data_IF_482071569005
#
_entry.id   IF_482071569005
#
_cell.length_a   1.000
_cell.length_b   1.000
_cell.length_c   1.000
_cell.angle_alpha   90.00
_cell.angle_beta   90.00
_cell.angle_gamma   90.00
#
_symmetry.space_group_name_H-M   'P 1'
#
loop_
_entity.id
_entity.type
_entity.pdbx_description
1 polymer ?
#
# COMPACT_ATOMS: atom_id res chain seq x y z
N UNK A 1 -10.58 12.73 25.41
CA UNK A 1 -11.23 10.96 25.46
C UNK A 1 -10.29 10.17 24.35
N UNK A 2 -10.73 8.70 24.23
CA UNK A 2 -10.66 8.30 23.41
C UNK A 2 -11.39 7.83 22.05
N UNK A 3 -11.13 8.40 21.33
CA UNK A 3 -11.72 8.83 19.67
C UNK A 3 -12.45 7.43 19.14
N UNK A 4 -11.83 6.55 19.46
CA UNK A 4 -12.21 4.91 18.76
C UNK A 4 -13.33 4.42 18.90
N UNK A 5 -13.41 5.01 20.53
CA UNK A 5 -14.01 4.69 21.38
C UNK A 5 -16.12 4.56 21.53
N UNK A 6 -16.00 5.69 20.34
CA UNK A 6 -17.60 6.42 20.24
C UNK A 6 -18.48 5.83 19.15
N UNK A 7 -19.51 5.30 19.51
CA UNK A 7 -20.42 4.37 18.88
C UNK A 7 -21.82 5.49 19.01
N UNK A 8 -22.75 5.31 18.16
CA UNK A 8 -21.80 4.77 16.15
C UNK A 8 -21.00 6.17 15.85
N UNK A 9 -20.31 5.68 15.08
CA UNK A 9 -19.47 6.20 14.32
C UNK A 9 -19.54 7.96 13.59
N UNK A 10 -21.05 7.42 13.01
CA UNK A 10 -21.77 8.34 12.26
C UNK A 10 -22.27 9.69 13.09
N UNK A 11 -22.15 9.58 14.27
CA UNK A 11 -23.06 10.33 15.24
C UNK A 11 -21.81 11.33 16.03
N UNK A 12 -20.79 10.97 15.84
CA UNK A 12 -19.64 11.63 16.86
C UNK A 12 -19.23 12.96 16.75
N UNK A 13 -19.79 13.77 17.62
CA UNK A 13 -20.38 15.20 17.80
C UNK A 13 -18.86 16.15 17.30
N UNK A 14 -17.71 15.84 17.58
CA UNK A 14 -16.42 16.41 16.95
C UNK A 14 -16.20 16.45 15.88
N UNK A 15 -16.46 15.64 15.25
CA UNK A 15 -16.63 15.51 13.41
C UNK A 15 -17.85 16.25 13.04
N UNK A 16 -18.43 15.69 13.13
CA UNK A 16 -19.81 17.01 13.08
C UNK A 16 -19.72 17.97 12.68
N UNK A 17 -19.28 18.72 13.70
CA UNK A 17 -19.04 20.40 13.90
C UNK A 17 -17.64 20.55 13.05
N UNK A 18 -16.65 19.97 13.27
CA UNK A 18 -15.33 20.26 12.07
C UNK A 18 -15.08 19.65 11.07
N UNK A 19 -15.63 18.63 10.81
CA UNK A 19 -16.01 17.87 9.72
C UNK A 19 -17.25 17.41 9.03
N UNK A 20 -17.79 17.62 8.31
CA UNK A 20 -19.41 17.71 8.11
C UNK A 20 -19.39 16.45 7.13
N UNK A 21 -18.50 16.43 6.28
CA UNK A 21 -18.40 15.41 5.14
C UNK A 21 -17.96 14.21 6.13
N UNK A 22 -17.93 13.99 6.76
CA UNK A 22 -17.66 12.66 7.34
C UNK A 22 -19.01 11.93 7.71
N UNK A 23 -19.99 12.29 7.66
CA UNK A 23 -21.23 11.76 7.41
C UNK A 23 -21.42 11.20 6.00
N UNK A 24 -21.31 12.10 5.09
CA UNK A 24 -21.50 11.39 3.78
C UNK A 24 -20.31 10.27 3.37
N UNK A 25 -19.29 10.36 4.02
CA UNK A 25 -18.17 8.87 3.93
C UNK A 25 -18.66 7.30 4.43
N UNK A 26 -19.52 7.95 5.57
CA UNK A 26 -19.78 6.92 6.07
C UNK A 26 -21.28 6.24 5.73
N UNK A 27 -21.80 7.41 5.49
CA UNK A 27 -23.19 6.85 4.51
C UNK A 27 -22.87 6.20 3.24
N UNK A 28 -22.00 6.59 2.78
CA UNK A 28 -21.32 5.66 1.30
C UNK A 28 -20.49 5.08 1.60
N UNK A 29 -21.05 3.72 2.20
CA UNK A 29 -19.97 2.28 2.66
C UNK A 29 -19.76 1.51 1.73
N UNK A 30 -20.24 1.68 0.41
CA UNK A 30 -19.87 0.77 -0.58
C UNK A 30 -19.36 1.57 -1.59
N UNK A 31 -18.47 1.30 -2.53
CA UNK A 31 -17.61 1.74 -3.87
C UNK A 31 -18.53 1.96 -4.96
N UNK A 32 -19.61 3.33 -4.31
CA UNK A 32 -20.85 3.62 -5.52
C UNK A 32 -20.17 5.29 -6.64
N UNK A 33 -21.00 5.75 -6.70
CA UNK A 33 -20.57 6.85 -7.89
C UNK A 33 -20.21 8.21 -6.99
N UNK A 34 -20.53 8.12 -5.59
CA UNK A 34 -20.06 9.24 -5.01
C UNK A 34 -18.35 9.02 -4.72
N UNK A 35 -17.67 7.65 -4.89
CA UNK A 35 -16.16 7.59 -4.64
C UNK A 35 -15.69 7.80 -6.32
N UNK A 36 -15.99 6.74 -6.97
CA UNK A 36 -15.79 6.88 -8.27
C UNK A 36 -15.06 8.41 -9.13
N UNK A 37 -16.24 9.26 -8.66
CA UNK A 37 -16.01 10.95 -8.70
C UNK A 37 -14.51 11.18 -8.86
N UNK A 38 -13.69 10.63 -7.45
CA UNK A 38 -12.73 10.58 -7.10
C UNK A 38 -11.12 9.60 -7.65
N UNK A 39 -11.88 8.60 -7.61
CA UNK A 39 -10.71 7.40 -8.40
C UNK A 39 -10.01 7.71 -8.97
N UNK A 40 -8.87 7.22 -9.10
CA UNK A 40 -8.07 7.70 -10.78
C UNK A 40 -8.08 6.88 -11.58
N UNK A 41 -8.89 5.76 -10.89
CA UNK A 41 -8.43 4.37 -11.80
C UNK A 41 -10.01 4.54 -12.90
N UNK A 42 -10.54 5.13 -12.62
CA UNK A 42 -11.55 5.53 -13.30
C UNK A 42 -11.35 6.06 -14.52
N UNK A 43 -10.15 6.90 -14.75
CA UNK A 43 -9.83 8.11 -15.18
C UNK A 43 -8.26 7.85 -15.98
N UNK A 44 -7.83 6.57 -15.83
CA UNK A 44 -6.31 6.06 -15.80
C UNK A 44 -6.05 6.75 -18.05
N UNK A 45 -6.93 6.00 -18.39
CA UNK A 45 -7.10 6.46 -20.29
C UNK A 45 -6.50 8.23 -20.19
N UNK A 46 -7.37 9.20 -19.45
CA UNK A 46 -7.24 10.37 -19.77
C UNK A 46 -5.49 10.94 -19.29
N UNK A 47 -4.84 10.34 -18.39
CA UNK A 47 -3.77 10.68 -17.93
C UNK A 47 -2.49 10.31 -18.99
N UNK A 48 -2.16 11.52 -19.31
CA UNK A 48 -0.98 11.66 -20.77
C UNK A 48 0.54 12.39 -20.16
N UNK A 49 0.62 11.87 -19.16
CA UNK A 49 2.02 12.45 -18.92
C UNK A 49 2.94 11.43 -17.74
N UNK A 50 4.20 12.29 -18.30
CA UNK A 50 4.79 10.98 -16.85
C UNK A 50 4.73 10.91 -15.46
N UNK A 51 4.86 9.52 -14.40
CA UNK A 51 4.47 9.31 -13.62
C UNK A 51 5.79 9.02 -12.79
N UNK A 52 5.72 9.50 -11.34
CA UNK A 52 6.27 8.52 -10.34
C UNK A 52 6.00 8.14 -9.56
N UNK A 53 5.71 6.97 -9.16
CA UNK A 53 4.99 6.20 -8.10
C UNK A 53 5.41 5.83 -6.75
N UNK A 54 5.85 6.67 -6.00
CA UNK A 54 6.35 6.38 -4.63
C UNK A 54 5.90 5.56 -3.88
N UNK A 55 6.33 4.61 -2.94
CA UNK A 55 5.10 4.07 -1.90
C UNK A 55 6.76 3.10 -1.03
N UNK A 56 6.01 3.29 0.55
CA UNK A 56 6.80 2.29 1.13
C UNK A 56 5.76 1.12 1.31
N UNK A 57 6.63 0.11 2.10
CA UNK A 57 6.72 -1.02 2.10
C UNK A 57 5.67 -1.31 2.86
N UNK A 58 5.54 -0.37 4.16
CA UNK A 58 5.08 -0.31 5.57
C UNK A 58 4.09 0.69 5.46
N UNK A 59 3.60 1.38 4.21
CA UNK A 59 3.15 2.05 4.20
C UNK A 59 1.44 1.47 4.18
N UNK A 60 0.53 2.30 4.80
CA UNK A 60 -1.13 1.89 4.40
C UNK A 60 -1.85 1.91 3.13
N UNK A 61 -0.63 2.82 2.52
CA UNK A 61 -1.52 3.32 1.05
C UNK A 61 -0.74 2.44 0.26
N UNK A 62 0.33 1.49 0.24
CA UNK A 62 1.06 1.02 -0.69
C UNK A 62 0.22 0.50 -2.00
N UNK A 63 -0.99 -0.18 -1.43
CA UNK A 63 -2.26 -0.61 -2.65
C UNK A 63 -2.43 0.38 -3.66
N UNK A 64 -2.75 1.76 -3.30
CA UNK A 64 -3.07 2.69 -3.85
C UNK A 64 -1.76 2.59 -5.17
N UNK A 65 -0.24 2.79 -4.69
CA UNK A 65 0.80 3.44 -5.39
C UNK A 65 1.03 2.40 -6.60
N UNK A 66 0.65 1.06 -5.71
CA UNK A 66 1.00 -0.32 -7.11
C UNK A 66 0.01 -0.21 -7.61
N UNK A 67 -1.35 -0.08 -7.40
CA UNK A 67 -2.67 -0.31 -8.29
C UNK A 67 -2.20 0.72 -9.36
N UNK A 68 -1.90 1.98 -9.26
CA UNK A 68 -1.86 3.27 -9.75
C UNK A 68 -1.02 2.86 -11.27
N UNK A 69 0.09 2.30 -10.74
CA UNK A 69 1.42 2.38 -11.36
C UNK A 69 1.23 1.08 -12.60
N UNK A 70 0.56 0.07 -12.19
CA UNK A 70 0.17 -1.16 -12.88
C UNK A 70 -1.07 -0.89 -13.80
N UNK A 71 -1.99 0.34 -13.21
CA UNK A 71 -3.17 0.49 -14.14
C UNK A 71 -2.86 1.42 -15.05
N UNK A 72 -1.84 2.26 -15.14
CA UNK A 72 -1.26 3.57 -15.83
C UNK A 72 0.02 2.52 -16.90
N UNK A 73 0.25 1.60 -16.92
CA UNK A 73 1.21 0.67 -17.14
C UNK A 73 0.18 -0.58 -18.29
N UNK A 74 -0.38 -0.78 -17.94
CA UNK A 74 -1.57 -1.85 -18.84
C UNK A 74 -1.85 -1.47 -20.15
N UNK A 75 -1.51 -1.87 -21.38
CA UNK A 75 -1.17 -1.67 -22.24
C UNK A 75 -2.60 -2.24 -22.98
N UNK A 76 -3.36 -2.31 -22.43
CA UNK A 76 -5.09 -2.63 -22.58
C UNK A 76 -5.97 -1.06 -22.92
N UNK A 77 -5.31 -0.31 -22.17
CA UNK A 77 -5.93 1.13 -22.07
C UNK A 77 -5.83 1.93 -23.15
N UNK A 78 -4.70 2.11 -24.29
CA UNK A 78 -4.16 2.73 -25.14
C UNK A 78 -3.26 2.99 -25.82
N UNK A 79 -2.84 3.20 -27.05
CA UNK A 79 -1.84 2.66 -27.81
C UNK A 79 -0.51 4.63 -27.80
N UNK A 80 -0.56 5.17 -26.81
CA UNK A 80 -0.50 6.53 -26.17
C UNK A 80 1.16 5.93 -25.72
N UNK A 81 2.52 6.84 -26.22
CA UNK A 81 3.64 6.75 -25.67
C UNK A 81 3.89 7.08 -24.29
N UNK A 82 3.19 8.06 -24.08
CA UNK A 82 2.63 8.65 -22.66
C UNK A 82 2.66 7.95 -21.73
N UNK A 83 2.04 6.99 -21.82
CA UNK A 83 1.86 6.04 -20.61
C UNK A 83 3.36 5.22 -20.59
N UNK A 84 4.41 4.74 -20.90
CA UNK A 84 5.64 4.41 -21.26
C UNK A 84 6.45 4.82 -20.08
N UNK A 85 6.57 6.05 -19.62
CA UNK A 85 7.20 6.56 -18.99
C UNK A 85 6.17 6.92 -17.68
N UNK A 86 6.35 5.54 -16.86
CA UNK A 86 5.87 5.35 -15.70
C UNK A 86 6.62 4.93 -14.70
N UNK A 87 7.47 5.70 -13.62
CA UNK A 87 8.29 4.72 -12.84
C UNK A 87 7.38 4.45 -11.43
N UNK A 88 7.60 3.16 -10.93
CA UNK A 88 7.25 3.20 -9.50
C UNK A 88 8.77 2.58 -8.62
N UNK A 89 8.81 3.06 -7.69
CA UNK A 89 9.80 3.13 -6.63
C UNK A 89 9.11 2.64 -5.27
N UNK A 90 9.11 1.57 -4.68
CA UNK A 90 8.87 1.11 -3.39
C UNK A 90 10.69 0.64 -2.72
N UNK A 91 10.32 1.32 -1.60
CA UNK A 91 10.93 1.15 -0.45
C UNK A 91 10.80 0.75 1.14
N UNK A 92 11.91 0.59 1.75
CA UNK A 92 11.55 0.08 3.16
C UNK A 92 10.91 1.30 4.24
N UNK A 93 10.01 1.85 4.10
CA UNK A 93 9.30 3.23 4.67
C UNK A 93 7.92 2.54 4.70
N UNK A 94 7.50 3.18 5.96
CA UNK A 94 6.12 3.93 6.20
C UNK A 94 5.45 4.92 5.02
N UNK A 95 4.52 5.49 5.92
CA UNK A 95 3.77 6.67 4.77
C UNK A 95 4.51 7.87 4.49
N UNK A 96 5.69 7.67 5.67
CA UNK A 96 7.06 8.91 6.04
C UNK A 96 8.05 8.52 5.07
N UNK A 97 8.44 8.94 4.00
CA UNK A 97 9.50 8.05 3.59
C UNK A 97 11.01 8.73 4.05
N UNK A 98 10.76 9.71 4.46
CA UNK A 98 11.93 10.17 5.50
C UNK A 98 12.39 9.25 6.92
N UNK A 99 11.74 8.43 7.35
CA UNK A 99 11.75 7.33 8.25
C UNK A 99 11.87 6.00 7.90
N UNK A 100 12.86 5.85 7.45
CA UNK A 100 13.35 4.12 7.50
C UNK A 100 13.17 3.18 8.36
N UNK A 101 12.75 1.93 8.19
CA UNK A 101 12.32 1.10 9.03
C UNK A 101 13.57 0.57 9.83
N UNK A 102 14.15 1.14 10.42
CA UNK A 102 15.91 0.46 11.05
C UNK A 102 15.90 -0.42 10.90
N UNK A 103 15.36 -1.27 11.21
CA UNK A 103 15.42 -2.82 11.12
C UNK A 103 15.91 -3.61 9.63
N UNK A 104 15.37 -3.10 8.71
CA UNK A 104 15.00 -3.95 7.71
C UNK A 104 15.99 -2.97 6.63
N UNK A 105 16.24 -1.58 6.42
CA UNK A 105 16.54 -1.33 5.35
C UNK A 105 17.61 -0.31 5.37
N UNK A 106 18.56 -1.07 6.11
CA UNK A 106 20.19 -0.11 6.07
C UNK A 106 20.86 0.65 5.11
N UNK A 107 20.14 0.65 4.20
CA UNK A 107 21.11 1.18 3.14
C UNK A 107 19.54 2.36 1.87
N UNK A 108 18.49 1.66 2.53
CA UNK A 108 17.90 3.34 1.68
C UNK A 108 18.16 4.60 2.69
N UNK A 109 19.10 5.37 2.38
CA UNK A 109 18.58 6.40 3.17
C UNK A 109 17.73 7.66 2.85
N UNK A 110 17.28 8.25 4.03
CA UNK A 110 15.98 9.07 4.23
C UNK A 110 15.94 10.49 3.00
N UNK A 111 16.97 10.47 1.93
CA UNK A 111 16.45 11.81 1.36
C UNK A 111 16.79 11.13 -0.26
N UNK A 112 16.77 9.91 -0.49
CA UNK A 112 17.12 9.15 -1.81
C UNK A 112 15.53 9.51 -2.62
N UNK A 113 14.21 9.73 -1.85
CA UNK A 113 13.33 10.27 -2.36
C UNK A 113 13.39 11.74 -3.19
N UNK A 114 13.73 11.93 -2.70
CA UNK A 114 13.74 13.99 -2.85
C UNK A 114 14.83 13.79 -4.02
N UNK A 115 15.82 13.20 -4.10
CA UNK A 115 17.26 12.79 -5.16
C UNK A 115 16.56 11.59 -6.56
N UNK A 116 15.53 11.20 -6.07
CA UNK A 116 14.77 10.63 -7.34
C UNK A 116 13.88 11.24 -8.20
N UNK A 117 12.94 12.27 -7.05
CA UNK A 117 12.30 13.51 -7.80
C UNK A 117 12.68 14.14 -8.50
N UNK A 118 13.93 15.12 -7.61
CA UNK A 118 14.43 16.04 -8.33
C UNK A 118 14.80 15.50 -9.98
N UNK A 119 15.76 14.30 -10.05
CA UNK A 119 15.52 13.50 -11.25
C UNK A 119 14.75 13.33 -12.50
N UNK A 120 14.21 12.99 -11.55
CA UNK A 120 12.42 12.75 -12.82
C UNK A 120 12.15 13.97 -13.02
N UNK A 121 12.04 14.79 -12.39
CA UNK A 121 11.92 16.46 -12.95
C UNK A 121 12.88 17.19 -14.05
N UNK A 122 14.22 16.96 -13.64
CA UNK A 122 15.07 17.29 -14.57
C UNK A 122 15.01 16.47 -15.66
N UNK A 123 14.80 14.86 -15.82
CA UNK A 123 14.56 14.61 -17.29
C UNK A 123 13.43 15.14 -17.99
N UNK A 124 12.06 15.15 -17.70
CA UNK A 124 11.04 15.81 -18.08
C UNK A 124 10.93 16.96 -18.28
N UNK A 125 11.33 17.99 -17.83
CA UNK A 125 11.17 19.57 -17.81
C UNK A 125 12.19 20.40 -18.33
N UNK A 126 13.48 19.52 -18.34
CA UNK A 126 15.38 20.18 -18.75
C UNK A 126 15.88 19.52 -19.57
N UNK A 127 14.94 18.18 -20.38
CA UNK A 127 15.60 16.66 -21.26
C UNK A 127 16.98 16.79 -20.84
N UNK A 128 17.22 16.82 -19.67
CA UNK A 128 18.75 16.11 -18.81
C UNK A 128 18.64 14.49 -19.11
N UNK A 129 19.55 13.70 -19.40
CA UNK A 129 19.94 12.54 -19.60
C UNK A 129 20.54 12.34 -18.18
N UNK A 130 19.47 11.80 -17.15
CA UNK A 130 20.29 11.60 -15.95
C UNK A 130 20.03 10.11 -15.39
N UNK A 131 19.55 9.30 -15.92
CA UNK A 131 18.82 7.58 -15.83
C UNK A 131 17.67 7.88 -14.74
N UNK A 132 16.39 8.72 -15.16
CA UNK A 132 15.21 8.84 -13.79
C UNK A 132 14.80 7.52 -15.08
N UNK A 133 15.17 7.50 -15.90
CA UNK A 133 13.88 6.50 -17.08
C UNK A 133 14.60 4.92 -17.07
N UNK A 134 15.54 5.05 -16.60
CA UNK A 134 16.57 3.52 -17.05
C UNK A 134 16.10 2.32 -16.52
N UNK A 135 15.26 2.47 -15.32
CA UNK A 135 14.78 1.25 -15.10
C UNK A 135 13.18 1.60 -14.40
N UNK A 136 11.96 1.23 -15.27
CA UNK A 136 10.51 1.13 -14.52
C UNK A 136 10.08 1.04 -13.25
N UNK A 137 10.65 0.44 -13.31
CA UNK A 137 10.72 -0.16 -11.71
C UNK A 137 11.42 -0.91 -10.63
N UNK A 138 12.00 0.03 -9.45
CA UNK A 138 12.97 -0.02 -8.57
C UNK A 138 12.28 -0.26 -7.31
N UNK A 139 12.46 -1.44 -6.95
CA UNK A 139 12.14 -2.30 -5.17
C UNK A 139 13.32 -2.51 -4.32
N UNK A 140 12.88 -2.01 -3.04
CA UNK A 140 13.67 -2.60 -2.03
C UNK A 140 12.82 -4.28 -1.45
N UNK A 141 13.90 -4.81 -1.94
CA UNK A 141 13.34 -6.45 -1.60
C UNK A 141 13.93 -6.81 -0.81
N UNK A 142 13.30 -7.07 0.53
CA UNK A 142 13.79 -7.37 2.05
C UNK A 142 14.70 -8.46 2.05
N UNK A 143 15.88 -8.39 2.73
CA UNK A 143 16.87 -9.56 2.91
C UNK A 143 17.88 -8.97 1.45
N UNK A 144 17.86 -8.81 0.82
CA UNK A 144 18.47 -8.70 -0.93
C UNK A 144 18.52 -7.25 -1.22
N UNK A 145 18.26 -5.78 -0.86
CA UNK A 145 18.43 -4.84 -0.87
C UNK A 145 17.83 -4.16 -2.24
N UNK A 146 18.02 -3.58 -3.29
CA UNK A 146 17.79 -2.99 -4.25
C UNK A 146 17.34 -3.73 -5.49
N UNK A 147 16.18 -3.85 -5.99
CA UNK A 147 16.02 -4.55 -7.03
C UNK A 147 15.31 -3.76 -8.54
N UNK A 148 15.61 -4.11 -9.84
CA UNK A 148 15.11 -3.59 -10.86
C UNK A 148 14.27 -4.23 -11.41
N UNK A 149 13.10 -3.87 -12.05
CA UNK A 149 12.31 -4.87 -13.31
C UNK A 149 12.00 -3.61 -14.15
N UNK A 150 11.54 -4.49 -15.43
CA UNK A 150 11.12 -3.66 -16.46
C UNK A 150 9.63 -3.74 -16.53
N UNK A 151 8.50 -4.07 -15.38
CA UNK A 151 7.49 -4.61 -15.67
C UNK A 151 6.84 -4.72 -13.96
N UNK A 152 6.07 -4.64 -13.73
CA UNK A 152 5.15 -5.18 -12.13
C UNK A 152 4.00 -5.28 -12.45
N UNK A 153 3.41 -7.07 -11.79
CA UNK A 153 4.33 -7.65 -11.00
C UNK A 153 5.48 -8.66 -12.14
N UNK A 154 6.91 -8.85 -11.66
CA UNK A 154 7.73 -9.08 -12.70
C UNK A 154 7.21 -10.19 -13.20
N UNK A 155 8.03 -10.50 -14.74
CA UNK A 155 7.07 -11.66 -15.87
C UNK A 155 7.18 -12.66 -15.19
N UNK A 156 8.17 -13.56 -14.39
CA UNK A 156 8.46 -14.52 -14.02
C UNK A 156 7.31 -14.95 -12.57
N UNK A 157 6.92 -14.17 -12.32
CA UNK A 157 6.31 -13.91 -11.23
C UNK A 157 5.07 -15.43 -10.95
N UNK A 158 4.68 -15.94 -9.77
CA UNK A 158 4.01 -17.03 -10.40
C UNK A 158 3.21 -16.72 -9.03
N UNK A 159 1.85 -16.88 -8.99
CA UNK A 159 0.75 -17.11 -8.29
C UNK A 159 0.57 -18.13 -7.34
N UNK A 160 0.86 -17.96 -6.08
CA UNK A 160 1.33 -19.37 -4.95
C UNK A 160 -0.47 -19.56 -4.08
N UNK A 161 -1.36 -20.45 -4.09
CA UNK A 161 -2.10 -20.25 -3.18
C UNK A 161 -1.57 -20.74 -2.06
N UNK A 162 -1.96 -20.04 -0.79
CA UNK A 162 -1.74 -21.02 0.82
C UNK A 162 -3.18 -21.03 1.12
N UNK A 163 -3.62 -21.64 2.02
CA UNK A 163 -4.57 -21.97 2.72
C UNK A 163 -4.43 -21.53 4.42
N UNK A 164 -5.28 -20.52 4.70
CA UNK A 164 -5.20 -20.91 6.19
C UNK A 164 -6.11 -22.22 7.06
N UNK A 165 -4.95 -22.73 8.02
CA UNK A 165 -5.42 -24.06 8.79
C UNK A 165 -5.31 -23.84 10.02
N UNK A 166 -6.12 -24.42 11.01
CA UNK A 166 -6.34 -24.25 12.50
C UNK A 166 -6.80 -25.55 13.23
N UNK A 167 -6.09 -26.26 14.11
CA UNK A 167 -6.09 -27.24 14.89
C UNK A 167 -7.70 -26.42 16.39
N UNK A 168 -8.07 -25.93 15.89
CA UNK A 168 -9.21 -25.11 16.83
C UNK A 168 -8.80 -23.51 17.69
N UNK A 169 -7.49 -23.51 17.62
CA UNK A 169 -7.17 -22.70 19.08
C UNK A 169 -5.64 -21.76 17.56
N UNK A 170 -5.80 -21.55 16.55
CA UNK A 170 -4.66 -20.58 15.40
C UNK A 170 -5.17 -19.15 15.88
N UNK A 171 -6.09 -18.20 16.46
CA UNK A 171 -6.48 -17.13 17.28
C UNK A 171 -5.48 -16.38 17.86
N UNK A 172 -4.45 -17.15 18.27
CA UNK A 172 -3.29 -16.86 19.08
C UNK A 172 -1.87 -17.00 19.06
N UNK A 173 -0.74 -15.67 19.55
CA UNK A 173 0.12 -15.89 19.57
C UNK A 173 1.28 -16.92 19.81
N UNK A 174 0.31 -17.79 19.99
CA UNK A 174 1.11 -19.53 20.78
C UNK A 174 -0.14 -20.65 20.23
N UNK A 175 -0.94 -20.22 18.93
CA UNK A 175 -1.42 -20.72 18.44
C UNK A 175 -1.14 -21.99 17.44
N UNK A 176 -2.05 -22.59 17.32
CA UNK A 176 -1.77 -24.30 16.53
C UNK A 176 -2.32 -23.88 14.42
N UNK A 177 -2.72 -22.45 14.45
CA UNK A 177 -2.66 -22.02 13.03
C UNK A 177 -1.25 -22.62 12.09
N UNK A 178 -1.58 -23.06 10.79
CA UNK A 178 -0.35 -23.18 9.50
C UNK A 178 -0.86 -22.42 8.39
N UNK A 179 -0.22 -22.24 7.07
CA UNK A 179 0.21 -22.43 6.41
C UNK A 179 0.00 -23.59 5.35
N UNK A 180 -0.65 -23.86 4.22
CA UNK A 180 -0.34 -24.85 3.56
C UNK A 180 -1.05 -24.75 1.98
N UNK A 181 -0.17 -25.60 1.12
CA UNK A 181 -0.67 -25.44 -0.33
C UNK A 181 -2.02 -26.38 -0.16
N UNK A 182 -2.23 -26.79 0.52
CA UNK A 182 -3.04 -28.40 0.09
C UNK A 182 -4.70 -27.27 0.92
N UNK A 183 -5.90 -27.32 0.41
CA UNK A 183 -7.34 -26.60 1.04
C UNK A 183 -7.38 -27.85 2.45
N UNK A 184 -8.42 -26.84 3.18
CA UNK A 184 -9.22 -27.90 4.53
C UNK A 184 -9.91 -28.64 3.45
N UNK A 185 -10.30 -29.58 4.13
CA UNK A 185 -11.20 -31.08 4.21
C UNK A 185 -12.27 -30.86 5.56
N UNK A 186 -11.66 -30.69 6.64
CA UNK A 186 -12.34 -30.77 7.71
C UNK A 186 -11.75 -30.31 8.98
N UNK A 187 -11.91 -29.07 9.60
CA UNK A 187 -11.40 -28.48 10.28
C UNK A 187 -12.26 -27.88 11.59
N UNK A 188 -11.63 -27.59 12.46
CA UNK A 188 -12.69 -27.32 13.75
C UNK A 188 -12.42 -25.82 13.66
N UNK A 189 -13.16 -25.27 14.04
CA UNK A 189 -13.61 -23.64 14.17
C UNK A 189 -12.78 -23.09 15.08
N UNK A 190 -11.65 -21.82 14.86
CA UNK A 190 -11.36 -20.66 15.71
C UNK A 190 -12.70 -20.03 16.58
N UNK A 191 -12.56 -19.58 17.72
CA UNK A 191 -13.59 -18.96 18.44
C UNK A 191 -13.30 -17.76 18.87
N UNK A 192 -13.71 -16.54 18.58
CA UNK A 192 -13.19 -15.17 19.23
C UNK A 192 -14.08 -14.30 20.06
N UNK A 193 -14.05 -13.52 20.62
CA UNK A 193 -15.03 -12.44 20.89
C UNK A 193 -14.89 -10.95 20.20
N UNK A 194 -15.50 -10.64 19.47
CA UNK A 194 -15.40 -9.26 19.26
C UNK A 194 -15.96 -8.52 20.12
N UNK A 195 -15.55 -7.51 20.44
CA UNK A 195 -15.50 -6.25 21.67
C UNK A 195 -14.64 -5.14 20.77
N UNK A 196 -15.52 -4.03 20.42
CA UNK A 196 -15.12 -3.18 19.95
C UNK A 196 -14.86 -2.24 21.27
N UNK A 197 -15.19 -2.60 22.42
CA UNK A 197 -14.89 -1.34 23.56
C UNK A 197 -13.07 -1.81 24.23
N UNK A 198 -13.09 -3.21 23.31
CA UNK A 198 -11.56 -3.74 23.85
C UNK A 198 -11.06 -4.46 22.27
N UNK A 199 -10.56 -3.60 21.49
CA UNK A 199 -10.05 -3.76 20.16
C UNK A 199 -8.78 -4.26 20.83
N UNK A 200 -8.89 -5.73 19.92
CA UNK A 200 -7.41 -5.95 19.59
C UNK A 200 -6.34 -5.32 19.11
N UNK A 201 -5.07 -4.63 19.69
CA UNK A 201 -3.99 -4.40 19.26
C UNK A 201 -2.97 -4.29 18.34
N UNK A 202 -3.17 -3.31 17.17
CA UNK A 202 -2.20 -4.13 16.20
C UNK A 202 -0.37 -3.85 16.72
N UNK A 203 0.18 -5.16 16.70
CA UNK A 203 1.36 -4.95 16.96
C UNK A 203 2.46 -4.84 15.63
N UNK A 204 2.90 -4.01 14.78
CA UNK A 204 3.82 -3.63 13.60
C UNK A 204 2.49 -4.01 12.71
N UNK A 205 3.12 -4.22 11.47
CA UNK A 205 2.46 -3.75 10.22
C UNK A 205 2.54 -2.63 9.72
N UNK A 206 1.56 -1.86 8.87
CA UNK A 206 1.48 -0.87 8.15
C UNK A 206 1.04 0.50 8.92
N UNK A 207 1.94 1.20 8.75
CA UNK A 207 1.91 2.72 9.59
C UNK A 207 2.03 3.64 8.33
N UNK A 208 1.12 4.62 9.01
CA UNK A 208 1.21 6.12 8.39
C UNK A 208 2.10 6.76 8.85
N UNK A 209 2.06 7.41 10.13
CA UNK A 209 2.87 8.91 10.11
C UNK A 209 3.38 8.63 11.49
N UNK A 210 3.97 7.49 12.25
CA UNK A 210 4.20 7.59 13.59
C UNK A 210 5.37 6.43 13.52
N UNK A 211 6.22 6.08 14.54
CA UNK A 211 7.52 5.75 14.71
C UNK A 211 6.87 4.12 15.05
N UNK A 212 5.83 3.60 14.61
CA UNK A 212 5.49 2.59 15.52
C UNK A 212 5.41 1.30 14.83
N UNK A 213 6.11 1.14 13.54
CA UNK A 213 6.28 -0.29 13.46
C UNK A 213 7.88 -0.93 14.49
N UNK A 214 7.45 -1.28 15.38
CA UNK A 214 8.27 -2.21 16.01
C UNK A 214 7.97 -3.71 15.68
N UNK A 215 9.11 -3.78 15.09
CA UNK A 215 9.27 -5.18 14.77
C UNK A 215 9.14 -6.57 16.22
N UNK A 216 8.14 -7.29 16.23
CA UNK A 216 8.28 -8.02 17.62
C UNK A 216 9.08 -9.28 17.21
#
# INVERSE_FOLDING_TARGET
GNWFNFLPTVSYPVVEKHAPYFREWVEHSSYDDYWKRWSIDEGYHQIKVPGIHTGGLYDIFLRGTVKNFVGLTNKQHDSNEAISNQKLLLGPWTHMPWSPVDVIGGEFSTNEIDDWQVRWLDHHLKDQENGATDHPVTVYMLGEGIRHFNEWPPRDSKNVIYYLHSGGRANSKFGDGWLDPDAPIQEPTDIFIYDPATPIPSLGGHSCCFEAVTPM
#
